data_IF_715629091777
#
_entry.id   IF_715629091777
#
_cell.length_a   1.000
_cell.length_b   1.000
_cell.length_c   1.000
_cell.angle_alpha   90.00
_cell.angle_beta   90.00
_cell.angle_gamma   90.00
#
_symmetry.space_group_name_H-M   'P 1'
#
loop_
_entity.id
_entity.type
_entity.pdbx_description
1 polymer ?
#
# COMPACT_ATOMS: atom_id res chain seq x y z
N UNK A 1 13.57 -49.74 -49.53
CA UNK A 1 12.09 -50.14 -48.75
C UNK A 1 12.98 -50.00 -47.08
N UNK A 2 12.57 -49.15 -46.83
CA UNK A 2 11.44 -49.18 -45.74
C UNK A 2 11.98 -48.14 -44.66
N UNK A 3 12.35 -46.87 -44.19
CA UNK A 3 12.35 -45.62 -44.01
C UNK A 3 11.42 -44.96 -43.47
N UNK A 4 9.91 -45.78 -43.04
CA UNK A 4 8.22 -44.69 -42.84
C UNK A 4 8.44 -45.47 -41.27
N UNK A 5 8.64 -46.53 -40.92
CA UNK A 5 8.06 -47.02 -39.59
C UNK A 5 8.97 -46.73 -38.38
N UNK A 6 9.92 -45.72 -38.04
CA UNK A 6 10.32 -45.15 -36.93
C UNK A 6 10.06 -43.87 -36.54
N UNK A 7 9.28 -43.01 -37.14
CA UNK A 7 9.04 -41.76 -36.79
C UNK A 7 7.71 -41.97 -36.08
N UNK A 8 6.97 -42.95 -36.09
CA UNK A 8 5.24 -43.03 -35.26
C UNK A 8 5.97 -43.46 -34.40
N UNK A 9 6.73 -44.48 -33.62
CA UNK A 9 7.09 -44.88 -32.51
C UNK A 9 7.28 -44.10 -31.12
N UNK A 10 8.37 -42.66 -31.98
CA UNK A 10 9.17 -41.53 -31.36
C UNK A 10 8.28 -40.96 -30.72
N UNK A 11 7.05 -40.37 -31.83
CA UNK A 11 5.96 -39.43 -31.47
C UNK A 11 5.03 -40.06 -30.62
N UNK A 12 4.78 -41.57 -30.50
CA UNK A 12 3.72 -41.83 -29.38
C UNK A 12 4.80 -42.20 -27.75
N UNK A 13 5.63 -42.06 -27.97
CA UNK A 13 6.77 -41.74 -26.35
C UNK A 13 6.86 -40.57 -25.90
N UNK A 14 6.84 -39.71 -26.67
CA UNK A 14 7.05 -38.12 -26.36
C UNK A 14 5.77 -37.93 -25.77
N UNK A 15 4.59 -38.27 -26.42
CA UNK A 15 3.23 -37.54 -25.94
C UNK A 15 2.93 -38.70 -24.49
N UNK A 16 3.40 -39.25 -24.71
CA UNK A 16 3.29 -40.40 -23.16
C UNK A 16 4.02 -39.71 -22.20
N UNK A 17 4.95 -39.17 -22.15
CA UNK A 17 5.86 -38.55 -21.32
C UNK A 17 5.42 -37.29 -20.64
N UNK A 18 4.35 -36.62 -21.89
CA UNK A 18 3.92 -35.14 -21.48
C UNK A 18 2.51 -35.11 -20.80
N UNK A 19 2.02 -36.25 -20.28
CA UNK A 19 0.86 -36.58 -19.68
C UNK A 19 1.06 -36.58 -18.19
N UNK A 20 2.01 -37.09 -17.94
CA UNK A 20 2.62 -37.66 -16.61
C UNK A 20 3.12 -35.94 -15.64
N UNK A 21 3.15 -34.70 -15.64
CA UNK A 21 3.10 -33.71 -15.19
C UNK A 21 1.80 -32.86 -14.92
N UNK A 22 0.90 -33.48 -14.64
CA UNK A 22 -0.28 -32.47 -14.13
C UNK A 22 -0.89 -33.50 -12.82
N UNK A 23 -0.11 -33.73 -12.45
CA UNK A 23 -0.58 -34.50 -11.29
C UNK A 23 0.01 -33.84 -9.87
N UNK A 24 0.03 -32.75 -9.31
CA UNK A 24 0.53 -31.99 -8.50
C UNK A 24 0.12 -30.57 -8.26
N UNK A 25 -1.06 -30.09 -7.97
CA UNK A 25 -1.54 -29.41 -7.72
C UNK A 25 -2.51 -29.58 -6.88
N UNK A 26 -1.80 -29.21 -5.45
CA UNK A 26 -2.30 -29.09 -4.01
C UNK A 26 -2.70 -28.03 -3.47
N UNK A 27 -4.18 -27.96 -4.03
CA UNK A 27 -5.11 -27.04 -3.50
C UNK A 27 -4.65 -26.25 -1.56
N UNK A 28 -3.40 -26.32 -1.14
CA UNK A 28 -3.25 -25.24 -0.56
C UNK A 28 -3.67 -24.07 -0.67
N UNK A 29 -5.07 -23.74 -0.46
CA UNK A 29 -5.61 -22.03 0.37
C UNK A 29 -4.08 -21.96 0.66
N UNK A 30 -3.48 -20.93 -0.12
CA UNK A 30 -2.46 -19.94 0.70
C UNK A 30 -3.35 -18.52 0.98
N UNK A 31 -3.67 -18.92 2.48
CA UNK A 31 -4.41 -17.73 3.02
C UNK A 31 -3.97 -16.61 2.85
N UNK A 32 -4.14 -15.80 1.44
CA UNK A 32 -3.10 -14.14 1.34
C UNK A 32 -3.77 -13.70 2.85
N UNK A 33 -2.88 -13.60 3.54
CA UNK A 33 -2.91 -12.54 4.76
C UNK A 33 -3.25 -10.92 3.84
N UNK A 34 -4.03 -10.39 4.81
CA UNK A 34 -4.63 -9.38 4.08
C UNK A 34 -3.95 -8.35 4.91
N UNK A 35 -2.86 -7.55 4.13
CA UNK A 35 -1.84 -6.35 4.52
C UNK A 35 -2.87 -4.98 4.12
N UNK A 36 -2.69 -4.11 5.05
CA UNK A 36 -3.04 -2.35 5.12
C UNK A 36 -1.89 -1.86 5.31
N UNK A 37 -1.49 -1.60 4.18
CA UNK A 37 -0.52 -0.24 3.91
C UNK A 37 -0.73 1.43 4.24
N UNK A 38 -0.42 1.48 5.70
CA UNK A 38 -0.76 2.92 6.46
C UNK A 38 0.60 4.23 6.19
N UNK A 39 0.28 4.66 5.69
CA UNK A 39 1.32 6.08 5.41
C UNK A 39 0.82 7.23 6.26
N UNK A 40 2.03 7.30 7.12
CA UNK A 40 1.92 8.68 8.28
C UNK A 40 2.98 9.59 7.47
N UNK A 41 2.85 10.64 7.76
CA UNK A 41 3.36 12.14 7.28
C UNK A 41 3.20 12.66 8.46
N UNK A 42 4.69 13.17 8.65
CA UNK A 42 4.32 14.44 9.79
C UNK A 42 5.16 15.89 9.29
N UNK A 43 4.77 16.81 9.93
CA UNK A 43 5.09 18.16 8.88
C UNK A 43 6.72 18.50 9.21
N UNK A 44 6.98 18.08 10.26
CA UNK A 44 8.53 18.09 11.36
C UNK A 44 9.06 16.38 11.83
N UNK A 45 10.51 16.08 11.66
CA UNK A 45 11.05 15.26 12.78
C UNK A 45 11.65 15.94 14.10
N UNK A 46 11.75 17.24 13.99
CA UNK A 46 12.39 17.97 15.26
C UNK A 46 10.81 18.34 16.45
N UNK A 47 9.95 18.19 16.28
CA UNK A 47 9.38 18.06 16.86
C UNK A 47 8.86 17.06 18.24
N UNK A 48 9.70 17.40 19.06
CA UNK A 48 9.22 15.54 19.99
C UNK A 48 7.97 15.62 20.30
N UNK A 49 7.08 16.47 20.60
CA UNK A 49 5.45 16.17 20.60
C UNK A 49 4.96 15.19 19.52
N UNK A 50 4.91 15.82 18.35
CA UNK A 50 4.44 14.90 16.94
C UNK A 50 5.10 13.96 16.88
N UNK A 51 6.38 13.63 17.22
CA UNK A 51 7.34 12.16 17.39
C UNK A 51 6.59 11.68 18.23
N UNK A 52 6.20 11.83 19.59
CA UNK A 52 5.72 11.01 20.26
C UNK A 52 4.35 10.52 19.73
N UNK A 53 3.44 11.49 19.33
CA UNK A 53 2.06 11.57 19.05
C UNK A 53 2.28 9.80 17.68
N UNK A 54 2.91 10.39 16.93
CA UNK A 54 3.49 9.60 15.90
C UNK A 54 3.51 7.80 16.10
N UNK A 55 4.30 8.10 17.16
CA UNK A 55 4.89 6.79 17.81
C UNK A 55 3.29 5.80 18.48
N UNK A 56 2.82 6.58 19.28
CA UNK A 56 1.67 6.39 19.77
C UNK A 56 0.85 5.75 19.06
N UNK A 57 0.35 6.72 17.72
CA UNK A 57 -0.52 6.80 16.78
C UNK A 57 0.29 4.94 15.69
N UNK A 58 1.29 4.62 16.14
CA UNK A 58 2.14 3.50 15.42
C UNK A 58 1.25 2.35 16.46
N UNK A 59 1.77 2.14 17.61
CA UNK A 59 1.44 0.92 18.66
C UNK A 59 0.18 0.68 18.47
N UNK A 60 -0.71 1.75 18.68
CA UNK A 60 -2.31 1.82 18.19
C UNK A 60 -2.36 0.81 16.87
N UNK A 61 -2.09 1.52 16.15
CA UNK A 61 -2.14 0.71 14.57
C UNK A 61 -1.41 -0.86 14.56
N UNK A 62 -0.32 -0.87 15.65
CA UNK A 62 -0.40 -2.57 15.43
C UNK A 62 -0.92 -3.14 16.50
N UNK A 63 -1.63 -2.60 17.27
CA UNK A 63 -2.79 -3.57 18.16
C UNK A 63 -3.89 -3.95 17.05
N UNK A 64 -4.23 -3.33 16.38
CA UNK A 64 -5.29 -3.18 15.30
C UNK A 64 -5.07 -4.67 14.30
N UNK A 65 -4.00 -5.22 14.56
CA UNK A 65 -3.31 -6.72 13.98
C UNK A 65 -4.40 -7.32 14.35
N UNK A 66 -4.52 -8.58 13.12
CA UNK A 66 -5.39 -9.76 12.92
C UNK A 66 -4.49 -11.00 12.97
N UNK A 67 -5.22 -12.26 13.41
CA UNK A 67 -4.41 -13.42 12.07
C UNK A 67 -4.25 -13.42 11.07
N UNK A 68 -5.78 -12.47 10.12
CA UNK A 68 -5.81 -12.61 9.02
C UNK A 68 -5.57 -10.76 8.02
N UNK A 69 -5.03 -10.09 8.92
CA UNK A 69 -4.49 -8.76 8.74
C UNK A 69 -3.62 -8.17 9.34
N UNK A 70 -2.67 -7.85 8.37
CA UNK A 70 -1.25 -7.66 8.89
C UNK A 70 -1.49 -5.89 8.54
N UNK A 71 -0.19 -4.75 8.84
CA UNK A 71 -0.38 -3.55 9.54
C UNK A 71 1.04 -3.11 8.94
N UNK A 72 1.39 -2.58 7.87
CA UNK A 72 2.90 -2.27 7.32
C UNK A 72 2.63 -0.71 7.19
N UNK A 73 3.14 0.05 7.97
CA UNK A 73 3.57 1.62 8.57
C UNK A 73 4.85 1.88 7.82
N UNK A 74 4.63 2.65 7.11
CA UNK A 74 5.47 3.70 6.16
C UNK A 74 5.61 4.99 6.72
N UNK A 75 6.69 5.69 6.87
CA UNK A 75 6.95 6.83 7.23
C UNK A 75 7.27 8.20 6.74
N UNK A 76 7.04 9.49 6.55
CA UNK A 76 7.89 10.26 5.81
C UNK A 76 7.47 11.42 6.45
N UNK A 77 8.28 12.61 6.50
CA UNK A 77 7.86 13.82 6.75
C UNK A 77 8.16 14.87 5.85
N UNK A 78 7.79 16.56 6.27
CA UNK A 78 7.50 17.35 5.64
C UNK A 78 8.76 18.40 5.74
N UNK A 79 9.79 18.27 6.36
CA UNK A 79 10.71 19.18 6.42
C UNK A 79 10.29 20.39 6.68
N UNK A 80 9.09 20.92 7.19
CA UNK A 80 8.60 22.46 7.50
C UNK A 80 8.39 22.82 5.92
N UNK A 81 8.26 22.08 5.04
CA UNK A 81 8.03 22.56 3.54
C UNK A 81 7.19 21.74 3.32
N UNK A 82 6.06 22.76 2.72
CA UNK A 82 4.89 22.18 1.97
C UNK A 82 4.65 21.58 0.73
N UNK A 83 6.08 22.21 0.05
CA UNK A 83 6.58 21.07 -1.51
C UNK A 83 6.68 19.84 -1.09
N UNK A 84 7.75 19.92 0.18
CA UNK A 84 8.40 18.35 0.44
C UNK A 84 7.18 17.14 0.89
N UNK A 85 6.30 17.93 1.77
CA UNK A 85 5.31 17.63 2.21
C UNK A 85 4.41 16.83 0.92
N UNK A 86 4.06 17.76 0.00
CA UNK A 86 3.85 16.82 -1.16
C UNK A 86 3.70 16.22 -1.99
N UNK A 87 5.97 16.25 -2.15
CA UNK A 87 6.22 14.68 -2.71
C UNK A 87 6.17 13.84 -2.00
N UNK A 88 6.34 13.53 -0.46
CA UNK A 88 6.24 12.50 1.04
C UNK A 88 4.98 12.24 0.45
N UNK A 89 3.95 12.49 0.20
CA UNK A 89 2.62 12.03 -0.24
C UNK A 89 2.34 11.62 -1.26
N UNK A 90 2.99 12.28 -2.34
CA UNK A 90 3.06 11.33 -3.55
C UNK A 90 4.05 10.48 -3.45
N UNK A 91 5.23 10.11 -2.76
CA UNK A 91 5.82 8.97 -2.89
C UNK A 91 5.05 7.60 -2.31
N UNK A 92 4.50 7.86 -1.30
CA UNK A 92 3.17 7.14 -0.27
C UNK A 92 2.52 6.26 -1.15
N UNK A 93 1.64 7.35 -2.01
CA UNK A 93 0.75 6.80 -2.88
C UNK A 93 1.32 6.06 -4.01
N UNK A 94 2.50 6.67 -4.20
CA UNK A 94 2.86 5.45 -5.67
C UNK A 94 3.83 3.89 -4.68
N UNK A 95 3.90 3.72 -3.19
CA UNK A 95 4.59 3.14 -2.50
C UNK A 95 3.45 2.03 -2.62
N UNK A 96 1.98 2.53 -2.78
CA UNK A 96 0.76 1.54 -2.48
C UNK A 96 0.31 1.75 -1.57
N UNK A 97 0.14 2.85 -0.55
CA UNK A 97 -0.96 3.08 0.19
C UNK A 97 -2.11 3.29 0.53
N UNK A 98 -2.84 2.21 1.06
CA UNK A 98 -4.20 1.73 1.34
C UNK A 98 -4.93 3.14 2.36
N UNK A 99 -4.66 3.86 3.07
CA UNK A 99 -4.62 4.87 4.08
C UNK A 99 -3.39 5.71 3.91
N UNK A 100 -3.66 6.97 4.59
CA UNK A 100 -2.70 7.68 4.83
C UNK A 100 -2.92 8.80 6.16
N UNK A 101 -2.51 9.22 7.26
CA UNK A 101 -2.19 9.92 8.75
C UNK A 101 -1.60 10.99 8.12
N UNK A 102 -2.13 12.42 7.77
CA UNK A 102 -1.08 13.10 7.90
C UNK A 102 -1.37 14.64 8.57
N UNK A 103 -0.30 14.78 9.40
CA UNK A 103 0.07 16.17 10.25
C UNK A 103 0.37 17.16 8.74
N UNK A 104 -0.31 18.01 8.61
CA UNK A 104 0.12 19.25 7.58
C UNK A 104 0.91 20.24 8.08
N UNK A 105 2.29 20.14 7.48
CA UNK A 105 2.57 21.72 7.36
C UNK A 105 2.31 22.58 7.49
N UNK A 106 1.01 22.87 6.23
CA UNK A 106 0.23 24.24 6.03
C UNK A 106 -0.85 23.98 6.37
N UNK A 107 -1.64 24.18 7.05
CA UNK A 107 -3.09 23.84 7.34
C UNK A 107 -4.28 24.71 5.92
N UNK A 108 -3.58 25.88 5.84
CA UNK A 108 -4.57 26.74 4.51
C UNK A 108 -4.12 26.31 2.86
N UNK A 109 -2.97 25.41 2.83
CA UNK A 109 -2.90 24.90 1.55
C UNK A 109 -3.03 23.57 1.49
N UNK A 110 -4.21 22.51 2.15
CA UNK A 110 -4.13 20.85 1.61
C UNK A 110 -4.37 20.79 0.43
N UNK A 111 -5.25 21.63 -0.58
CA UNK A 111 -5.37 20.94 -2.20
C UNK A 111 -5.05 20.08 -2.73
N UNK A 112 -3.47 20.51 -2.26
CA UNK A 112 -2.91 19.45 -3.28
C UNK A 112 -2.74 18.17 -2.79
N UNK A 113 -2.66 17.92 -1.85
CA UNK A 113 -2.94 16.78 -0.79
C UNK A 113 -4.21 15.68 -1.28
N UNK A 114 -5.06 16.53 -0.86
CA UNK A 114 -6.52 16.31 -0.82
C UNK A 114 -7.05 15.52 -2.68
N UNK A 115 -6.45 16.35 -3.49
CA UNK A 115 -6.37 16.44 -4.52
C UNK A 115 -5.75 15.07 -5.12
N UNK A 116 -4.53 14.58 -4.71
CA UNK A 116 -3.90 13.47 -5.14
C UNK A 116 -4.82 12.11 -4.56
N UNK A 117 -4.95 12.18 -3.08
CA UNK A 117 -5.64 10.99 -2.24
C UNK A 117 -6.74 10.96 -3.29
N UNK A 118 -7.53 11.70 -3.50
CA UNK A 118 -8.81 11.51 -4.26
C UNK A 118 -8.66 10.99 -5.66
N UNK A 119 -7.62 11.32 -6.20
CA UNK A 119 -7.87 10.85 -7.57
C UNK A 119 -6.81 9.51 -7.69
N UNK A 120 -6.41 8.77 -6.28
CA UNK A 120 -5.77 7.85 -6.56
C UNK A 120 -6.90 6.95 -5.16
N UNK A 121 -7.69 7.54 -4.58
CA UNK A 121 -8.73 7.06 -3.84
C UNK A 121 -8.18 6.58 -2.77
N UNK A 122 -7.40 7.29 -1.96
CA UNK A 122 -6.43 7.15 -1.00
C UNK A 122 -7.28 7.41 0.23
N UNK A 123 -8.07 7.23 1.52
CA UNK A 123 -8.92 8.02 2.02
C UNK A 123 -7.07 8.12 2.96
N UNK A 124 -7.57 9.85 3.78
CA UNK A 124 -6.67 10.55 4.53
C UNK A 124 -7.42 10.91 5.94
N UNK A 125 -6.92 10.33 6.35
CA UNK A 125 -6.76 11.02 8.13
C UNK A 125 -5.84 12.21 8.47
N UNK A 126 -6.15 13.17 9.17
CA UNK A 126 -5.51 14.50 9.51
C UNK A 126 -5.71 14.28 10.76
N UNK A 127 -4.34 14.76 11.34
CA UNK A 127 -3.92 14.73 12.63
C UNK A 127 -3.07 16.02 13.38
N UNK A 128 -3.89 16.09 14.51
CA UNK A 128 -3.06 17.26 14.96
C UNK A 128 -3.22 18.48 14.40
N UNK A 129 -2.93 18.79 13.24
CA UNK A 129 -2.99 20.07 12.23
C UNK A 129 -3.98 19.59 10.92
N UNK A 130 -5.54 19.80 11.37
CA UNK A 130 -6.27 19.77 10.09
C UNK A 130 -6.73 20.65 9.37
N UNK A 131 -7.24 20.66 7.99
CA UNK A 131 -7.69 21.74 6.91
C UNK A 131 -8.66 22.31 7.62
N UNK A 132 -9.18 24.02 7.19
CA UNK A 132 -10.31 23.74 7.51
C UNK A 132 -11.60 23.23 7.33
N UNK A 133 -13.01 23.56 7.17
CA UNK A 133 -14.02 22.69 7.40
C UNK A 133 -14.54 22.84 5.62
N UNK A 134 -13.86 23.86 5.10
CA UNK A 134 -14.34 24.20 3.69
C UNK A 134 -13.43 22.85 2.92
N UNK A 135 -12.06 22.89 3.30
CA UNK A 135 -11.44 21.77 2.44
C UNK A 135 -11.76 20.25 2.53
N UNK A 136 -11.88 19.94 4.17
CA UNK A 136 -12.18 18.86 4.67
C UNK A 136 -14.09 18.44 3.92
N UNK A 137 -15.01 19.42 3.19
CA UNK A 137 -16.07 18.90 2.52
C UNK A 137 -15.78 18.65 1.34
N UNK A 138 -14.13 18.78 0.75
CA UNK A 138 -14.01 18.83 -0.69
C UNK A 138 -14.29 17.06 -1.25
N UNK A 139 -14.06 16.06 -0.27
CA UNK A 139 -14.15 14.68 -0.57
C UNK A 139 -14.37 13.82 0.84
N UNK A 140 -15.64 12.93 0.98
CA UNK A 140 -15.95 12.03 1.89
C UNK A 140 -15.09 10.93 2.28
N UNK A 141 -13.66 11.00 1.96
CA UNK A 141 -13.00 10.67 2.45
C UNK A 141 -11.56 10.92 3.39
N UNK A 142 -11.69 11.98 3.72
CA UNK A 142 -11.21 13.60 4.71
C UNK A 142 -11.54 13.05 6.02
#
# INVERSE_FOLDING_TARGET
MSKKCRKKSVCAVVVMVAMLCISGCGSGKIKSDKVLRVGVVTYTQDDPFINALKEQLKENLKTMETKDMKIMISERNGDNDQGDQNEAVEEMIDAGCDIMCINLVDRTEPTKIIKMARQNKIPVIFYNREPDKEDLNQWDKL
#
